data_IF_069653768790
#
_entry.id   IF_069653768790
#
_cell.length_a   1.000
_cell.length_b   1.000
_cell.length_c   1.000
_cell.angle_alpha   90.00
_cell.angle_beta   90.00
_cell.angle_gamma   90.00
#
_symmetry.space_group_name_H-M   'P 1'
#
loop_
_entity.id
_entity.type
_entity.pdbx_description
1 polymer ?
#
# COMPACT_ATOMS: atom_id res chain seq x y z
N UNK A 1 -3.87 -10.35 -10.11
CA UNK A 1 -2.93 -9.86 -8.85
C UNK A 1 -1.71 -8.49 -9.33
N UNK A 2 -1.29 -8.04 -8.88
CA UNK A 2 -0.58 -7.20 -8.91
C UNK A 2 0.41 -6.10 -7.96
N UNK A 3 1.29 -5.76 -8.46
CA UNK A 3 2.00 -5.34 -6.94
C UNK A 3 1.55 -3.96 -6.53
N UNK A 4 1.42 -3.63 -5.74
CA UNK A 4 0.69 -2.25 -5.52
C UNK A 4 1.74 -0.76 -6.40
N UNK A 5 2.78 -1.20 -6.46
CA UNK A 5 4.00 -0.45 -7.03
C UNK A 5 3.40 -0.21 -8.56
N UNK A 6 3.04 -0.87 -9.27
CA UNK A 6 2.54 -1.42 -10.32
C UNK A 6 1.08 -0.05 -10.55
N UNK A 7 0.69 -0.03 -9.56
CA UNK A 7 -0.83 0.37 -9.79
C UNK A 7 -0.31 2.26 -10.00
N UNK A 8 -1.40 2.81 -10.45
CA UNK A 8 -1.45 4.00 -11.32
C UNK A 8 -2.50 5.22 -10.20
N UNK A 9 -2.16 6.82 -9.93
CA UNK A 9 -2.75 7.58 -9.73
C UNK A 9 -4.35 7.36 -9.59
N UNK A 10 -5.54 7.31 -8.63
CA UNK A 10 -6.40 7.38 -8.34
C UNK A 10 -6.83 5.91 -8.73
N UNK A 11 -6.43 5.05 -8.59
CA UNK A 11 -6.67 3.62 -8.79
C UNK A 11 -7.43 3.14 -7.20
N UNK A 12 -8.13 2.34 -6.80
CA UNK A 12 -8.35 1.65 -5.86
C UNK A 12 -8.37 0.38 -5.87
N UNK A 13 -7.68 -0.06 -4.94
CA UNK A 13 -7.41 -1.28 -4.96
C UNK A 13 -7.91 -1.89 -3.25
N UNK A 14 -7.82 -3.31 -3.41
CA UNK A 14 -8.33 -4.23 -1.46
C UNK A 14 -6.56 -4.89 -1.76
N UNK A 15 -6.25 -4.70 -0.57
CA UNK A 15 -5.10 -5.66 -0.91
C UNK A 15 -5.31 -7.30 -0.67
N UNK A 16 -4.77 -7.64 -1.21
CA UNK A 16 -5.21 -9.37 -1.33
C UNK A 16 -3.82 -10.19 -0.24
N UNK A 17 -2.31 -9.58 -0.71
CA UNK A 17 -1.06 -9.96 0.35
C UNK A 17 -0.32 -9.54 0.54
N UNK A 18 0.25 -9.37 1.49
CA UNK A 18 1.39 -8.37 1.89
C UNK A 18 2.43 -8.96 3.05
N UNK A 19 3.86 -9.50 2.13
CA UNK A 19 5.39 -9.82 3.08
C UNK A 19 5.99 -8.58 2.70
N UNK A 20 7.16 -8.74 3.57
CA UNK A 20 8.47 -8.22 3.80
C UNK A 20 8.85 -7.85 5.14
N UNK A 21 9.62 -6.69 5.30
CA UNK A 21 9.89 -6.41 6.76
C UNK A 21 9.03 -6.70 8.47
N UNK A 22 9.28 -7.38 8.92
CA UNK A 22 7.68 -7.64 10.27
C UNK A 22 7.60 -5.94 10.71
N UNK A 23 8.44 -5.32 10.99
CA UNK A 23 8.30 -3.69 11.74
C UNK A 23 7.12 -3.12 10.71
N UNK A 24 7.89 -2.60 9.73
CA UNK A 24 6.86 -2.36 8.50
C UNK A 24 5.83 -2.75 8.41
N UNK A 25 5.45 -4.20 8.14
CA UNK A 25 3.74 -4.87 8.43
C UNK A 25 2.82 -4.52 9.81
N UNK A 26 3.49 -4.02 10.80
CA UNK A 26 3.00 -4.03 11.87
C UNK A 26 2.92 -2.77 12.00
N UNK A 27 3.49 -1.79 11.32
CA UNK A 27 3.11 -0.63 11.60
C UNK A 27 2.01 -0.46 10.40
N UNK A 28 1.84 -0.99 9.15
CA UNK A 28 0.96 -1.17 8.53
C UNK A 28 -0.46 -1.72 9.01
N UNK A 29 -0.26 -2.82 9.60
CA UNK A 29 -1.62 -3.36 10.65
C UNK A 29 -1.93 -2.35 12.00
N UNK A 30 -1.10 -1.79 12.36
CA UNK A 30 -1.40 -0.66 13.20
C UNK A 30 -2.54 0.80 12.72
N UNK A 31 -2.09 0.96 11.67
CA UNK A 31 -3.00 2.06 10.82
C UNK A 31 -4.15 1.26 10.35
N UNK A 32 -4.26 -0.33 10.29
CA UNK A 32 -5.30 -1.05 9.72
C UNK A 32 -5.77 -0.64 7.92
N UNK A 33 -4.08 -0.94 7.82
CA UNK A 33 -3.96 -1.74 6.55
C UNK A 33 -3.47 -2.95 6.26
N UNK A 34 -4.65 -3.55 6.23
CA UNK A 34 -4.14 -4.97 6.09
C UNK A 34 -4.59 -5.91 4.91
N UNK A 35 -4.55 -7.32 5.29
CA UNK A 35 -4.70 -8.07 3.77
C UNK A 35 -6.83 -8.15 4.05
N UNK A 36 -7.57 -7.35 3.03
CA UNK A 36 -8.64 -7.09 2.96
C UNK A 36 -8.96 -5.54 2.90
N UNK A 37 -7.82 -4.79 3.10
CA UNK A 37 -8.24 -3.33 3.48
C UNK A 37 -8.17 -2.86 1.94
N UNK A 38 -9.27 -1.74 1.84
CA UNK A 38 -9.29 -1.06 0.41
C UNK A 38 -8.87 0.01 0.76
N UNK A 39 -7.95 0.61 -0.60
CA UNK A 39 -6.73 2.13 -0.41
C UNK A 39 -7.32 2.19 -1.76
N UNK A 40 -6.62 3.33 -1.84
CA UNK A 40 -6.38 4.52 -2.60
C UNK A 40 -5.24 5.23 -2.91
N UNK A 41 -4.81 4.69 -4.03
CA UNK A 41 -3.56 5.81 -4.78
C UNK A 41 -3.86 7.12 -5.08
N UNK A 42 -3.40 7.66 -3.90
CA UNK A 42 -3.57 8.94 -4.16
C UNK A 42 -2.65 9.79 -4.82
N UNK A 43 -0.93 9.44 -4.92
CA UNK A 43 -0.08 10.43 -5.51
C UNK A 43 0.71 9.07 -5.52
N UNK A 44 1.40 8.90 -6.97
CA UNK A 44 2.52 8.10 -7.32
C UNK A 44 3.83 9.25 -7.84
N UNK A 45 4.76 8.68 -7.05
CA UNK A 45 6.15 9.10 -7.38
C UNK A 45 7.13 8.34 -7.92
N UNK A 46 8.62 8.63 -8.18
CA UNK A 46 9.43 7.94 -8.98
C UNK A 46 10.00 6.87 -7.80
N UNK A 47 10.00 7.04 -6.67
CA UNK A 47 10.82 6.01 -5.54
C UNK A 47 9.73 5.90 -4.85
N UNK A 48 8.19 6.34 -4.76
CA UNK A 48 7.42 6.03 -4.10
C UNK A 48 5.94 6.26 -3.88
N UNK A 49 5.04 6.10 -3.37
CA UNK A 49 3.85 6.27 -3.42
C UNK A 49 3.12 6.67 -2.14
N UNK A 50 2.17 7.49 -2.58
CA UNK A 50 1.25 7.76 -0.86
C UNK A 50 -0.17 6.88 -1.39
N UNK A 51 -0.88 6.24 -0.16
CA UNK A 51 -2.01 5.76 -0.28
C UNK A 51 -3.24 5.93 0.74
N UNK A 52 -4.29 6.17 0.56
CA UNK A 52 -5.11 6.36 1.42
C UNK A 52 -5.97 5.00 2.00
N UNK A 53 -6.47 5.47 3.26
CA UNK A 53 -7.31 4.57 4.21
C UNK A 53 -7.77 4.96 5.48
N UNK A 54 -9.25 4.55 5.60
CA UNK A 54 -9.37 5.12 6.76
C UNK A 54 -9.01 6.99 6.92
N UNK A 55 -9.32 7.46 5.96
CA UNK A 55 -9.14 9.04 6.46
C UNK A 55 -7.64 9.16 6.57
N UNK A 56 -6.92 8.46 6.80
CA UNK A 56 -5.14 8.14 7.24
C UNK A 56 -4.37 8.17 5.35
N UNK A 57 -3.58 8.76 5.52
CA UNK A 57 -2.62 8.59 4.36
C UNK A 57 -0.82 8.36 4.99
N UNK A 58 -0.55 7.10 3.99
CA UNK A 58 1.13 6.61 4.19
C UNK A 58 1.71 6.41 3.09
N UNK A 59 2.79 6.92 3.27
CA UNK A 59 3.75 7.28 2.32
C UNK A 59 4.82 5.73 2.39
N UNK A 60 5.06 4.89 1.16
CA UNK A 60 5.57 3.78 0.83
C UNK A 60 6.26 3.54 0.17
N UNK A 61 7.47 3.48 0.04
CA UNK A 61 8.59 3.13 -0.71
C UNK A 61 8.12 2.03 -1.72
N UNK A 62 8.75 2.28 -3.07
CA UNK A 62 8.53 1.14 -3.70
C UNK A 62 9.05 -0.20 -3.54
N UNK A 63 10.37 -0.54 -2.49
CA UNK A 63 10.32 -1.62 -1.94
C UNK A 63 9.18 -2.20 -1.45
N UNK A 64 8.72 -1.58 -0.27
CA UNK A 64 7.68 -1.84 -0.01
C UNK A 64 6.24 -2.32 -0.51
N UNK A 65 6.05 -1.58 -1.30
CA UNK A 65 4.62 -1.25 -2.32
C UNK A 65 4.74 -2.58 -3.48
N UNK A 66 6.39 -3.63 -3.63
CA UNK A 66 6.62 -3.99 -4.89
C UNK A 66 6.08 -5.57 -3.76
N UNK A 67 6.11 -5.35 -2.55
CA UNK A 67 5.80 -6.57 -1.56
C UNK A 67 4.18 -6.85 -1.40
N UNK A 68 3.44 -5.63 -1.79
CA UNK A 68 2.11 -6.00 -1.46
C UNK A 68 1.18 -6.03 -2.80
N UNK A 69 0.25 -6.63 -2.44
CA UNK A 69 -0.41 -7.48 -3.52
C UNK A 69 -1.54 -6.91 -3.70
N UNK A 70 -2.34 -6.72 -4.78
CA UNK A 70 -3.79 -6.08 -5.20
C UNK A 70 -4.23 -6.09 -5.96
#
# INVERSE_FOLDING_TARGET
>A
MQALSQTNTGDTCTIKWMFGVPEILETMRNMDINEGSTIKVIQKCRDWLIIGSNNRRLAVGNEVADRIQV
#
